data_IF_702791772745
#
_entry.id   IF_702791772745
#
_cell.length_a   1.000
_cell.length_b   1.000
_cell.length_c   1.000
_cell.angle_alpha   90.00
_cell.angle_beta   90.00
_cell.angle_gamma   90.00
#
_symmetry.space_group_name_H-M   'P 1'
#
loop_
_entity.id
_entity.type
_entity.pdbx_description
1 polymer ?
#
# COMPACT_ATOMS: atom_id res chain seq x y z
N UNK A 1 8.97 -2.77 16.56
CA UNK A 1 9.44 -1.79 15.79
C UNK A 1 8.58 -0.91 15.00
N UNK A 2 9.23 0.48 15.23
CA UNK A 2 7.96 1.37 13.97
C UNK A 2 8.27 0.67 12.74
N UNK A 3 7.40 0.50 11.98
CA UNK A 3 7.27 0.61 10.12
C UNK A 3 7.83 1.21 9.65
N UNK A 4 8.31 2.58 10.00
CA UNK A 4 8.44 3.97 9.48
C UNK A 4 10.22 3.21 9.89
N UNK A 5 10.95 2.82 10.92
CA UNK A 5 12.02 2.43 11.34
C UNK A 5 13.02 1.38 10.53
N UNK A 6 12.27 0.86 9.87
CA UNK A 6 12.42 -0.25 9.00
C UNK A 6 13.02 0.30 7.88
N UNK A 7 12.89 1.72 6.83
CA UNK A 7 12.70 2.48 6.40
C UNK A 7 14.60 2.57 5.32
N UNK A 8 15.69 1.43 6.30
CA UNK A 8 17.35 1.95 5.94
C UNK A 8 17.90 0.61 5.78
N UNK A 9 17.93 -0.02 4.92
CA UNK A 9 19.24 -1.00 5.04
C UNK A 9 19.96 -0.53 3.58
N UNK A 10 20.86 0.57 4.30
CA UNK A 10 22.28 0.58 3.86
C UNK A 10 23.29 -0.57 3.95
N UNK A 11 22.83 -1.70 3.13
CA UNK A 11 23.64 -2.67 3.94
C UNK A 11 24.00 -3.66 2.58
N UNK A 12 25.56 -2.46 2.18
CA UNK A 12 26.21 -3.12 1.04
C UNK A 12 26.39 -4.72 1.04
N UNK A 13 25.18 -5.49 -0.19
CA UNK A 13 25.60 -6.97 -0.27
C UNK A 13 25.34 -7.03 -1.96
N UNK A 14 25.75 -8.33 -2.32
CA UNK A 14 26.16 -9.17 -3.15
C UNK A 14 25.63 -9.38 -4.59
N UNK A 15 25.83 -9.42 -5.97
CA UNK A 15 24.90 -9.25 -7.05
C UNK A 15 24.00 -9.76 -6.99
N UNK A 16 22.95 -9.40 -7.87
CA UNK A 16 21.41 -9.94 -8.40
C UNK A 16 20.96 -11.01 -8.28
N UNK A 17 22.02 -12.44 -8.40
CA UNK A 17 21.46 -13.64 -9.00
C UNK A 17 21.50 -14.70 -7.88
N UNK A 18 19.73 -14.99 -7.28
CA UNK A 18 19.80 -15.76 -6.26
C UNK A 18 20.25 -15.64 -4.74
N UNK A 19 19.41 -14.78 -4.56
CA UNK A 19 18.76 -14.43 -2.88
C UNK A 19 17.72 -15.41 -2.41
N UNK A 20 18.35 -16.54 -1.82
CA UNK A 20 17.23 -17.31 -0.97
C UNK A 20 16.01 -16.22 -0.32
N UNK A 21 16.55 -14.80 -0.03
CA UNK A 21 15.69 -14.16 0.87
C UNK A 21 14.35 -13.91 0.00
N UNK A 22 14.61 -13.31 -1.13
CA UNK A 22 13.72 -12.72 -2.12
C UNK A 22 12.62 -13.76 -2.48
N UNK A 23 12.76 -15.17 -3.35
CA UNK A 23 12.03 -16.26 -3.01
C UNK A 23 11.51 -16.61 -1.98
N UNK A 24 12.31 -16.43 -1.33
CA UNK A 24 11.57 -17.14 0.44
C UNK A 24 10.56 -16.07 0.46
N UNK A 25 10.50 -14.92 0.62
CA UNK A 25 9.56 -13.62 1.28
C UNK A 25 8.51 -13.64 -0.12
N UNK A 26 8.86 -13.91 -1.42
CA UNK A 26 7.78 -14.12 -2.15
C UNK A 26 6.80 -14.63 -1.80
N UNK A 27 7.29 -16.48 -1.32
CA UNK A 27 6.45 -17.59 -0.89
C UNK A 27 5.65 -17.33 0.34
N UNK A 28 6.52 -16.73 1.05
CA UNK A 28 5.58 -16.37 2.56
C UNK A 28 4.49 -15.72 2.11
N UNK A 29 4.98 -14.80 1.93
CA UNK A 29 3.77 -13.29 1.71
C UNK A 29 2.69 -14.02 0.43
N UNK A 30 2.62 -14.80 -0.45
CA UNK A 30 1.33 -15.66 -0.91
C UNK A 30 1.13 -16.58 -0.30
N UNK A 31 1.70 -16.83 0.61
CA UNK A 31 1.01 -18.31 1.15
C UNK A 31 0.37 -17.19 2.95
N UNK A 32 0.70 -16.29 2.92
CA UNK A 32 -0.16 -15.20 4.06
C UNK A 32 -1.54 -15.11 3.21
N UNK A 33 -1.32 -14.47 1.90
CA UNK A 33 -2.36 -13.93 1.05
C UNK A 33 -3.83 -15.29 0.89
N UNK A 34 -2.89 -15.99 0.70
CA UNK A 34 -3.41 -17.59 0.62
C UNK A 34 -4.39 -17.99 1.87
N UNK A 35 -3.73 -18.29 2.94
CA UNK A 35 -4.68 -18.72 3.92
C UNK A 35 -5.26 -17.54 5.04
N UNK A 36 -5.36 -16.14 4.28
CA UNK A 36 -6.17 -14.81 4.43
C UNK A 36 -7.49 -15.05 3.82
N UNK A 37 -7.47 -15.74 2.48
CA UNK A 37 -8.02 -15.91 2.12
C UNK A 37 -9.41 -16.97 2.46
N UNK A 38 -8.61 -18.06 2.48
CA UNK A 38 -9.58 -18.94 3.60
C UNK A 38 -10.64 -18.66 5.16
N UNK A 39 -9.50 -17.76 5.26
CA UNK A 39 -9.93 -17.24 6.96
C UNK A 39 -11.44 -16.62 6.13
N UNK A 40 -11.08 -15.44 5.32
CA UNK A 40 -12.05 -15.03 4.47
C UNK A 40 -12.17 -13.56 5.43
N UNK A 41 -13.18 -12.04 5.08
CA UNK A 41 -12.94 -10.89 5.17
C UNK A 41 -13.00 -10.10 3.93
N UNK A 42 -12.63 -8.68 3.95
CA UNK A 42 -13.38 -8.26 2.67
C UNK A 42 -11.59 -8.39 2.10
N UNK A 43 -11.03 -7.26 2.69
CA UNK A 43 -9.91 -7.42 2.07
C UNK A 43 -9.25 -8.72 1.70
N UNK A 44 -9.12 -9.41 2.59
CA UNK A 44 -9.02 -10.72 2.38
C UNK A 44 -9.33 -11.34 0.73
N UNK A 45 -11.06 -11.54 0.53
CA UNK A 45 -11.57 -11.82 -0.82
C UNK A 45 -10.81 -11.02 -2.03
N UNK A 46 -10.45 -9.38 -1.52
CA UNK A 46 -10.13 -8.27 -2.63
C UNK A 46 -8.31 -9.20 -2.60
N UNK A 47 -7.74 -9.17 -2.09
CA UNK A 47 -6.63 -9.47 -1.74
C UNK A 47 -5.64 -10.69 -3.00
N UNK A 48 -7.19 -11.61 -3.53
CA UNK A 48 -6.98 -12.72 -4.96
C UNK A 48 -6.67 -11.75 -6.14
N UNK A 49 -6.89 -10.17 -6.52
CA UNK A 49 -6.37 -10.01 -6.86
C UNK A 49 -5.21 -9.01 -7.18
N UNK A 50 -4.65 -9.53 -6.12
CA UNK A 50 -2.88 -8.80 -6.15
C UNK A 50 -1.93 -9.87 -5.86
N UNK A 51 -1.12 -10.06 -7.21
CA UNK A 51 -0.05 -10.63 -7.42
C UNK A 51 1.20 -10.46 -6.53
N UNK A 52 1.64 -11.24 -5.29
CA UNK A 52 2.62 -10.45 -4.54
C UNK A 52 4.29 -11.03 -5.38
N UNK A 53 4.74 -10.10 -5.31
CA UNK A 53 6.14 -9.70 -6.39
C UNK A 53 7.42 -9.09 -5.55
N UNK A 54 8.10 -10.44 -4.86
CA UNK A 54 9.08 -9.69 -4.08
C UNK A 54 10.38 -9.29 -5.07
N UNK A 55 11.00 -8.41 -4.44
CA UNK A 55 11.95 -7.57 -5.40
C UNK A 55 13.38 -7.10 -4.40
N UNK A 56 14.31 -6.76 -5.01
CA UNK A 56 16.06 -5.86 -4.82
C UNK A 56 16.48 -5.15 -5.21
N UNK A 57 14.94 -3.78 -5.54
CA UNK A 57 15.86 -3.16 -6.38
C UNK A 57 15.42 -1.66 -5.51
N UNK A 58 16.32 -0.69 -6.19
CA UNK A 58 16.75 0.56 -4.80
C UNK A 58 15.65 1.53 -4.90
N UNK A 59 14.91 1.42 -6.18
CA UNK A 59 13.59 2.24 -6.36
C UNK A 59 12.61 1.96 -5.83
N UNK A 60 12.24 0.82 -4.68
CA UNK A 60 11.77 0.82 -4.10
C UNK A 60 12.09 0.07 -2.84
N UNK A 61 11.71 1.14 -1.46
CA UNK A 61 12.34 0.78 -0.01
C UNK A 61 11.36 -0.09 0.37
N UNK A 62 10.15 -0.31 0.72
CA UNK A 62 9.09 -0.71 1.40
C UNK A 62 8.25 -1.44 0.43
N UNK A 63 6.89 -1.16 0.09
CA UNK A 63 5.50 -1.71 -0.64
C UNK A 63 5.36 -0.96 -1.68
N UNK A 64 4.53 -1.24 -2.89
CA UNK A 64 3.58 -0.32 -3.91
C UNK A 64 2.89 -1.34 -4.29
N UNK A 65 1.81 -1.36 -5.17
CA UNK A 65 0.85 -1.30 -5.94
C UNK A 65 0.18 -0.96 -7.30
N UNK A 66 0.66 -1.28 -8.00
CA UNK A 66 0.15 -0.87 -9.72
C UNK A 66 -1.28 -1.63 -9.66
N UNK A 67 -2.03 -2.00 -8.90
CA UNK A 67 -3.24 -2.35 -8.69
C UNK A 67 -3.60 -3.82 -9.31
N UNK A 68 -2.45 -4.52 -10.33
CA UNK A 68 -2.41 -6.27 -10.18
C UNK A 68 -1.16 -6.96 -9.19
N UNK A 69 -0.09 -6.14 -8.91
CA UNK A 69 0.77 -6.35 -8.18
C UNK A 69 1.40 -5.52 -6.68
N UNK A 70 1.46 -6.54 -5.91
CA UNK A 70 1.92 -5.93 -4.75
C UNK A 70 3.61 -6.18 -4.47
N UNK A 71 4.44 -4.96 -4.92
CA UNK A 71 5.95 -5.61 -5.35
C UNK A 71 6.45 -4.68 -3.73
N UNK A 72 7.35 -5.47 -3.17
CA UNK A 72 7.53 -5.17 -1.97
C UNK A 72 9.32 -5.61 -1.86
N UNK A 73 10.42 -4.77 -1.19
CA UNK A 73 11.46 -5.30 -1.23
C UNK A 73 12.07 -5.97 0.27
N UNK A 74 12.73 -7.35 -0.48
CA UNK A 74 12.72 -8.02 -0.06
C UNK A 74 13.28 -8.34 1.33
N UNK A 75 14.24 -7.51 1.71
CA UNK A 75 14.90 -7.23 3.58
C UNK A 75 13.54 -6.64 4.15
N UNK A 76 13.01 -5.54 3.18
CA UNK A 76 11.99 -5.14 4.38
C UNK A 76 10.85 -6.16 4.52
N UNK A 77 10.21 -6.77 3.98
CA UNK A 77 9.58 -8.10 3.94
C UNK A 77 9.96 -8.89 4.86
N UNK A 78 11.40 -8.77 5.24
CA UNK A 78 11.73 -9.87 6.29
C UNK A 78 11.41 -9.24 7.60
N UNK A 79 11.31 -8.26 7.79
CA UNK A 79 11.84 -7.76 9.25
C UNK A 79 9.94 -7.88 9.59
N UNK A 80 8.81 -7.53 8.64
CA UNK A 80 7.45 -7.67 8.96
C UNK A 80 7.16 -8.84 10.05
N UNK A 81 6.28 -8.85 11.09
CA UNK A 81 5.40 -9.73 11.59
C UNK A 81 4.36 -10.27 10.45
N UNK A 82 3.30 -11.18 10.54
CA UNK A 82 2.06 -11.98 9.58
C UNK A 82 1.17 -10.64 10.30
N UNK A 83 0.61 -10.24 11.25
CA UNK A 83 0.35 -9.28 11.28
C UNK A 83 0.35 -7.67 10.50
N UNK A 84 1.18 -7.42 10.56
CA UNK A 84 2.03 -6.27 9.49
C UNK A 84 1.47 -6.93 8.48
N UNK A 85 2.27 -7.48 7.68
CA UNK A 85 2.55 -8.17 5.97
C UNK A 85 0.58 -7.64 6.13
N UNK A 86 -0.56 -8.71 6.75
CA UNK A 86 -1.68 -8.44 6.72
C UNK A 86 -2.42 -6.87 6.74
N UNK A 87 -2.06 -6.34 7.66
CA UNK A 87 -2.45 -4.91 7.54
C UNK A 87 -2.25 -3.80 6.49
N UNK A 88 -0.61 -4.47 5.82
CA UNK A 88 0.38 -3.34 4.61
C UNK A 88 -1.15 -4.25 3.42
N UNK A 89 -0.92 -5.60 3.26
CA UNK A 89 -2.21 -6.10 1.79
C UNK A 89 -3.08 -5.64 2.29
N UNK A 90 -3.89 -5.42 3.57
CA UNK A 90 -5.41 -4.70 3.59
C UNK A 90 -5.04 -3.35 2.73
N UNK A 91 -4.38 -2.74 3.46
CA UNK A 91 -4.11 -1.57 3.05
C UNK A 91 -3.82 -0.85 1.23
N UNK A 92 -3.06 -1.58 0.90
CA UNK A 92 -3.09 -1.37 -0.72
C UNK A 92 -4.36 -2.21 -0.90
N UNK A 93 -4.93 -3.07 -1.35
CA UNK A 93 -6.34 -3.64 -1.18
C UNK A 93 -7.11 -2.31 -1.50
N UNK A 94 -7.12 -1.56 -0.44
CA UNK A 94 -7.94 -0.02 -0.53
C UNK A 94 -7.32 1.08 -0.92
N UNK A 95 -6.34 1.20 -1.14
CA UNK A 95 -5.98 1.92 -2.22
C UNK A 95 -6.44 1.73 -3.60
N UNK A 96 -6.36 0.22 -3.91
CA UNK A 96 -6.72 0.11 -5.32
C UNK A 96 -8.08 0.28 -5.36
N UNK A 97 -9.34 0.33 -4.32
CA UNK A 97 -10.30 0.00 -4.64
C UNK A 97 -11.12 1.85 -4.36
N UNK A 98 -10.38 2.38 -3.85
CA UNK A 98 -10.50 3.91 -3.69
C UNK A 98 -9.90 4.45 -4.95
N UNK A 99 -9.32 3.68 -6.07
CA UNK A 99 -8.42 4.41 -7.41
C UNK A 99 -7.28 5.45 -6.59
N UNK A 100 -6.39 5.11 -5.74
CA UNK A 100 -5.55 6.02 -5.32
C UNK A 100 -4.25 5.71 -5.86
N UNK A 101 -4.26 4.37 -6.52
CA UNK A 101 -3.16 4.10 -7.49
C UNK A 101 -3.32 5.07 -8.76
N UNK A 102 -4.38 5.24 -9.22
CA UNK A 102 -4.21 6.73 -10.56
C UNK A 102 -4.23 8.21 -9.79
N UNK A 103 -3.36 8.31 -11.44
CA UNK A 103 -2.20 9.61 -11.28
C UNK A 103 -3.10 11.11 -10.67
N UNK A 104 -2.74 12.13 -9.99
CA UNK A 104 -3.16 13.02 -9.90
C UNK A 104 -2.45 14.15 -10.02
N UNK A 105 -2.47 14.52 -11.22
CA UNK A 105 -1.18 15.96 -11.50
C UNK A 105 -1.65 16.87 -10.85
N UNK A 106 -2.87 17.50 -10.83
CA UNK A 106 -2.70 18.42 -10.40
C UNK A 106 -3.25 19.03 -8.94
N UNK A 107 -2.50 18.20 -8.15
CA UNK A 107 -2.60 17.96 -6.59
C UNK A 107 -1.28 18.02 -5.70
N UNK A 108 -0.92 18.24 -4.73
CA UNK A 108 0.39 18.36 -4.06
C UNK A 108 0.02 17.35 -3.43
N UNK A 109 1.40 16.26 -4.10
CA UNK A 109 1.88 14.89 -3.70
C UNK A 109 1.82 14.66 -2.48
N UNK A 110 2.59 15.51 -1.36
CA UNK A 110 1.90 15.45 -0.24
C UNK A 110 0.88 14.91 0.85
N UNK A 111 0.14 15.81 0.28
CA UNK A 111 -1.15 16.16 1.03
C UNK A 111 -1.76 15.02 0.43
N UNK A 112 -1.94 14.81 -0.93
CA UNK A 112 -2.35 14.15 -1.51
C UNK A 112 -2.49 12.54 -1.06
N UNK A 113 -1.14 11.94 -0.91
CA UNK A 113 -0.81 10.48 -0.48
C UNK A 113 -1.26 10.66 1.18
N UNK A 114 -0.56 11.71 2.06
CA UNK A 114 -1.38 11.28 3.33
C UNK A 114 -2.83 11.29 3.33
N UNK A 115 -3.46 11.79 2.54
CA UNK A 115 -5.16 12.16 2.28
C UNK A 115 -5.60 10.50 1.95
N UNK A 116 -4.46 9.98 1.40
CA UNK A 116 -4.79 8.53 0.64
C UNK A 116 -4.51 7.53 1.60
N UNK A 117 -3.87 7.91 2.27
CA UNK A 117 -2.93 6.73 3.35
C UNK A 117 -4.58 6.98 4.82
N UNK A 118 -4.55 7.96 4.74
CA UNK A 118 -5.86 8.32 6.00
C UNK A 118 -7.12 7.35 5.77
N UNK A 119 -8.03 7.50 4.36
CA UNK A 119 -9.08 7.34 3.93
C UNK A 119 -8.41 5.32 4.34
N UNK A 120 -6.95 4.60 3.45
CA UNK A 120 -6.95 3.54 2.80
C UNK A 120 -7.25 3.02 4.60
N UNK A 121 -6.49 3.51 5.80
CA UNK A 121 -6.18 3.41 7.08
C UNK A 121 -7.58 3.45 7.73
N UNK A 122 -8.37 4.14 7.60
CA UNK A 122 -9.70 4.42 8.38
C UNK A 122 -11.03 2.97 7.49
N UNK A 123 -10.48 2.23 6.33
CA UNK A 123 -10.99 1.17 5.87
C UNK A 123 -10.69 0.01 6.35
N UNK A 124 -9.20 0.24 6.84
CA UNK A 124 -8.44 -1.14 7.61
C UNK A 124 -9.10 -1.60 8.84
N UNK A 125 -9.03 -0.04 9.37
CA UNK A 125 -9.90 0.18 10.78
C UNK A 125 -11.44 -0.84 10.91
N UNK A 126 -12.26 -0.37 9.82
CA UNK A 126 -13.66 -0.41 9.67
C UNK A 126 -13.97 -2.50 9.84
N UNK A 127 -12.48 -2.95 8.75
CA UNK A 127 -12.51 -4.17 9.17
C UNK A 127 -12.17 -5.03 10.16
N UNK A 128 -11.65 -4.26 11.22
CA UNK A 128 -11.18 -4.88 13.07
C UNK A 128 -9.73 -5.06 12.39
N UNK A 129 -8.84 -5.04 11.94
CA UNK A 129 -7.62 -5.00 11.68
C UNK A 129 -7.09 -3.97 12.61
N UNK A 130 -5.91 -4.14 12.77
CA UNK A 130 -4.93 -3.32 14.01
C UNK A 130 -4.13 -2.86 12.95
N UNK A 131 -4.37 -1.37 13.27
CA UNK A 131 -3.69 0.04 12.82
C UNK A 131 -1.67 -0.31 13.48
N UNK A 132 -0.78 -0.44 12.44
CA UNK A 132 0.63 0.20 13.21
C UNK A 132 0.25 1.72 14.09
N UNK A 133 1.39 1.77 14.86
CA UNK A 133 1.44 3.23 16.00
C UNK A 133 1.91 4.24 15.04
N UNK A 134 2.41 3.74 14.30
CA UNK A 134 2.66 4.81 12.90
C UNK A 134 1.82 5.25 11.75
N UNK A 135 1.28 4.37 11.67
CA UNK A 135 0.00 4.45 10.30
C UNK A 135 -0.49 5.78 10.51
N UNK A 136 -0.62 6.69 9.12
CA UNK A 136 -1.17 7.71 8.99
C UNK A 136 -2.70 7.45 9.35
N UNK A 137 -3.21 8.44 10.67
CA UNK A 137 -4.84 8.58 10.62
C UNK A 137 -4.97 9.52 11.79
N UNK A 138 -5.68 10.37 11.04
CA UNK A 138 -6.50 12.30 11.56
C UNK A 138 -7.80 10.96 12.12
N UNK A 139 -7.31 10.88 13.59
CA UNK A 139 -9.09 10.83 14.26
C UNK A 139 -9.77 11.86 13.87
N UNK A 140 -9.99 13.15 13.75
CA UNK A 140 -10.92 14.17 13.61
C UNK A 140 -11.58 14.02 12.41
N UNK A 141 -10.66 13.23 11.46
CA UNK A 141 -11.48 13.07 10.02
C UNK A 141 -11.77 12.27 9.36
N UNK A 142 -11.87 11.28 10.73
CA UNK A 142 -12.69 9.68 10.35
C UNK A 142 -13.58 9.48 9.75
N UNK A 143 -13.81 8.63 8.65
CA UNK A 143 -14.91 8.64 7.46
C UNK A 143 -14.57 9.74 6.49
N UNK A 144 -13.82 10.24 6.56
CA UNK A 144 -13.68 11.46 5.66
C UNK A 144 -13.43 10.43 4.21
N UNK A 145 -13.37 11.18 2.97
CA UNK A 145 -12.53 10.62 1.84
C UNK A 145 -11.47 11.54 2.12
N UNK A 146 -10.43 10.68 0.64
CA UNK A 146 -9.00 11.31 0.65
C UNK A 146 -9.34 13.09 -0.06
N UNK A 147 -10.65 13.24 -0.78
CA UNK A 147 -10.62 14.57 -1.21
C UNK A 147 -10.68 15.26 0.15
N UNK A 148 -11.89 15.36 0.63
CA UNK A 148 -12.05 16.13 2.37
C UNK A 148 -10.86 15.91 3.26
N UNK A 149 -9.95 14.89 3.27
CA UNK A 149 -8.67 15.16 4.10
C UNK A 149 -8.01 15.70 3.35
N UNK A 150 -7.71 15.74 1.99
CA UNK A 150 -7.45 16.65 1.26
C UNK A 150 -7.08 18.28 1.29
N UNK A 151 -8.17 18.32 1.06
CA UNK A 151 -8.77 19.93 1.46
C UNK A 151 -8.38 20.43 3.09
N UNK A 152 -9.16 19.37 3.57
CA UNK A 152 -8.45 19.73 5.53
C UNK A 152 -6.89 19.72 5.69
N UNK A 153 -6.10 18.84 5.23
CA UNK A 153 -4.66 19.27 5.06
C UNK A 153 -3.94 20.12 4.78
N UNK A 154 -4.63 21.29 4.08
CA UNK A 154 -4.01 22.56 3.35
C UNK A 154 -4.37 23.51 4.60
N UNK A 155 -5.30 23.57 6.03
CA UNK A 155 -4.46 23.84 7.17
C UNK A 155 -4.12 23.12 7.98
N UNK A 156 -3.55 22.17 7.84
CA UNK A 156 -3.25 20.97 9.05
C UNK A 156 -1.41 21.58 9.37
N UNK A 157 -1.00 21.63 10.61
CA UNK A 157 0.12 22.10 10.99
C UNK A 157 1.69 20.78 10.35
N UNK A 158 2.17 21.31 9.86
CA UNK A 158 3.41 20.58 9.44
C UNK A 158 3.23 19.15 8.72
N UNK A 159 2.18 18.95 8.08
CA UNK A 159 2.55 17.95 7.17
C UNK A 159 3.65 16.85 6.38
N UNK A 160 4.56 18.01 6.95
CA UNK A 160 6.31 16.91 5.92
C UNK A 160 6.69 16.36 7.46
N UNK A 161 5.68 16.19 8.81
CA UNK A 161 6.23 15.34 9.94
C UNK A 161 5.89 14.01 9.83
N UNK A 162 4.44 14.01 8.98
CA UNK A 162 3.76 12.78 8.98
C UNK A 162 4.72 12.08 7.74
N UNK A 163 4.70 10.77 7.99
CA UNK A 163 5.27 9.85 7.28
C UNK A 163 4.28 8.69 6.69
N UNK A 164 4.26 8.75 4.79
CA UNK A 164 3.49 7.54 4.38
C UNK A 164 4.30 6.36 4.59
N UNK A 165 3.73 5.14 4.67
CA UNK A 165 3.98 3.95 4.94
C UNK A 165 4.55 3.08 3.66
N UNK A 166 3.85 2.68 2.24
CA UNK A 166 3.67 2.88 1.22
C UNK A 166 4.95 3.82 0.12
N UNK A 167 5.02 3.66 -1.32
CA UNK A 167 5.81 4.55 -1.89
C UNK A 167 4.96 4.21 -2.93
N UNK A 168 3.81 5.55 -3.24
CA UNK A 168 3.06 5.49 -4.57
C UNK A 168 4.25 5.62 -6.03
N UNK A 169 3.75 4.47 -6.47
CA UNK A 169 4.96 3.70 -7.79
C UNK A 169 4.98 5.72 -8.75
N UNK A 170 4.14 6.68 -8.86
CA UNK A 170 4.36 8.07 -9.65
C UNK A 170 4.90 8.85 -8.76
N UNK A 171 5.47 8.62 -7.37
CA UNK A 171 6.19 9.79 -6.29
C UNK A 171 7.52 9.49 -6.08
N UNK A 172 8.45 8.34 -7.15
CA UNK A 172 9.49 7.88 -6.99
C UNK A 172 10.20 8.45 -7.88
N UNK A 173 10.58 10.00 -8.24
CA UNK A 173 11.90 10.12 -8.87
C UNK A 173 12.71 10.47 -8.21
N UNK A 174 13.39 8.95 -7.54
CA UNK A 174 14.71 8.21 -8.06
C UNK A 174 15.85 9.56 -8.68
N UNK A 175 16.61 10.24 -8.39
CA UNK A 175 17.18 10.08 -9.37
C UNK A 175 18.45 9.63 -10.36
N UNK A 176 18.64 9.22 -11.63
CA UNK A 176 19.08 8.25 -12.01
C UNK A 176 20.64 7.89 -12.07
N UNK A 177 20.88 9.35 -11.18
CA UNK A 177 22.72 8.53 -10.01
C UNK A 177 22.59 8.04 -9.26
N UNK A 178 21.31 7.86 -8.53
CA UNK A 178 21.37 7.50 -7.11
C UNK A 178 21.10 5.96 -7.12
N UNK A 179 20.37 5.35 -8.33
CA UNK A 179 19.64 3.46 -8.47
C UNK A 179 21.32 3.23 -8.84
N UNK A 180 21.59 2.00 -7.36
CA UNK A 180 23.04 1.08 -7.76
C UNK A 180 22.43 -0.24 -8.55
N UNK A 181 20.92 -0.33 -7.96
CA UNK A 181 20.63 -2.00 -8.28
C UNK A 181 19.05 -1.96 -8.66
N UNK A 182 18.98 -2.55 -10.15
CA UNK A 182 17.44 -2.31 -10.56
C UNK A 182 17.53 -3.93 -10.72
N UNK A 183 16.23 -4.22 -10.50
CA UNK A 183 15.64 -5.65 -9.90
C UNK A 183 14.51 -5.89 -11.22
N UNK A 184 14.90 -6.84 -12.39
CA UNK A 184 13.96 -6.93 -13.86
C UNK A 184 12.54 -7.35 -13.64
N UNK A 185 12.15 -7.73 -12.04
CA UNK A 185 11.33 -8.02 -11.57
C UNK A 185 9.90 -7.16 -11.02
N UNK A 186 11.48 -5.83 -10.76
CA UNK A 186 10.46 -4.46 -10.41
C UNK A 186 9.90 -3.87 -11.41
N UNK A 187 8.86 -3.96 -12.24
CA UNK A 187 8.19 -3.25 -13.61
C UNK A 187 6.53 -3.01 -12.94
N UNK A 188 6.35 -2.15 -12.26
CA UNK A 188 4.97 -1.55 -12.10
C UNK A 188 4.57 -1.14 -13.64
N UNK A 189 3.11 -1.43 -13.96
CA UNK A 189 2.73 -0.87 -14.95
C UNK A 189 1.38 0.88 -14.23
N UNK A 190 1.36 1.35 -15.16
CA UNK A 190 1.02 2.67 -14.74
C UNK A 190 -0.93 2.22 -14.94
N UNK A 191 -1.31 2.33 -13.62
CA UNK A 191 -2.55 2.02 -13.84
C UNK A 191 -3.89 3.22 -14.09
N UNK A 192 -4.97 2.58 -14.91
CA UNK A 192 -5.72 3.54 -15.30
C UNK A 192 -7.10 3.68 -14.57
N UNK A 193 -7.68 4.59 -14.94
CA UNK A 193 -9.30 4.70 -14.35
C UNK A 193 -10.02 3.51 -14.45
N UNK A 194 -9.79 2.69 -16.00
CA UNK A 194 -10.75 1.54 -15.79
C UNK A 194 -10.27 0.33 -14.94
N UNK A 195 -9.18 0.21 -14.54
CA UNK A 195 -8.31 -0.97 -13.96
C UNK A 195 -9.24 -0.08 -11.86
N UNK A 196 -9.18 1.22 -11.82
CA UNK A 196 -9.18 1.71 -10.42
C UNK A 196 -11.23 1.15 -11.04
N UNK A 197 -12.01 1.43 -11.35
CA UNK A 197 -13.33 1.07 -11.73
C UNK A 197 -13.45 -0.95 -11.44
N UNK A 198 -12.59 -1.28 -11.91
CA UNK A 198 -13.10 -2.94 -11.90
C UNK A 198 -12.50 -2.71 -10.34
N UNK A 199 -11.60 -2.76 -9.77
CA UNK A 199 -11.64 -2.73 -8.22
C UNK A 199 -12.80 -2.13 -7.70
N UNK A 200 -13.42 -1.17 -7.76
CA UNK A 200 -14.77 -1.11 -7.07
C UNK A 200 -15.96 -2.05 -7.56
N UNK A 201 -15.86 -2.24 -8.35
CA UNK A 201 -16.60 -3.46 -9.06
C UNK A 201 -16.23 -4.91 -8.30
N UNK A 202 -15.52 -5.20 -8.28
CA UNK A 202 -14.87 -6.14 -7.46
C UNK A 202 -15.47 -5.91 -5.71
N UNK A 203 -15.00 -4.78 -5.49
CA UNK A 203 -15.08 -4.71 -4.15
C UNK A 203 -16.55 -4.58 -3.64
N UNK A 204 -17.87 -4.16 -4.86
CA UNK A 204 -18.93 -4.41 -4.77
C UNK A 204 -19.85 -5.28 -4.75
N UNK A 205 -19.47 -6.28 -5.03
CA UNK A 205 -19.74 -7.59 -4.59
C UNK A 205 -18.95 -8.28 -3.36
N UNK A 206 -17.98 -7.63 -3.31
CA UNK A 206 -17.51 -8.83 -1.76
C UNK A 206 -17.99 -7.80 -0.58
N UNK A 207 -18.30 -6.40 -0.38
CA UNK A 207 -18.63 -5.72 0.65
C UNK A 207 -19.94 -5.96 0.72
N UNK A 208 -20.68 -6.30 2.02
CA UNK A 208 -21.57 -6.19 2.73
C UNK A 208 -22.37 -5.41 3.39
N UNK A 209 -23.51 -4.88 3.31
CA UNK A 209 -24.03 -3.76 3.87
C UNK A 209 -23.43 -3.47 5.43
N UNK A 210 -23.54 -2.35 6.00
CA UNK A 210 -22.58 -1.79 6.71
C UNK A 210 -21.30 -0.79 6.83
N UNK A 211 -20.82 -0.49 7.78
CA UNK A 211 -19.82 0.97 7.64
C UNK A 211 -19.15 0.98 6.22
N UNK A 212 -18.50 -0.20 5.79
CA UNK A 212 -17.68 -0.24 4.64
C UNK A 212 -18.42 0.11 3.48
N UNK A 213 -19.69 -0.66 3.71
CA UNK A 213 -20.61 -0.62 2.34
C UNK A 213 -21.06 0.67 2.21
N UNK A 214 -21.26 1.44 3.26
CA UNK A 214 -22.21 3.25 3.51
C UNK A 214 -20.75 3.97 3.05
N UNK A 215 -19.00 3.81 3.71
CA UNK A 215 -18.46 4.52 3.06
C UNK A 215 -18.00 4.41 1.41
N UNK A 216 -18.37 3.19 0.79
CA UNK A 216 -17.88 3.13 -0.54
C UNK A 216 -19.29 3.84 -1.57
N UNK A 217 -20.56 3.96 -0.84
CA UNK A 217 -21.37 4.59 -1.53
C UNK A 217 -21.44 5.80 -2.07
N UNK A 218 -20.85 6.76 -0.63
CA UNK A 218 -20.95 7.90 -0.15
C UNK A 218 -19.98 9.18 -1.04
N UNK A 219 -19.18 8.33 -1.96
CA UNK A 219 -17.94 8.52 -2.76
C UNK A 219 -18.03 9.68 -3.46
#
# INVERSE_FOLDING_TARGET
>A
MSLIDALCPRQRESPLESHPQKASQQRQWAQDIHSWIERGGTSARLARYLTPVAVMDDRLATVTTDGQHLFFHAVFAAMLTPEERRFITAHLVWHCVCGHIVAQPHRDTLRWNLACEHEANYLVLLEGLNLPRDAVFYFSQAGRHSGQVYDWLAAHPHPQWDHHFDCHPLDSPRHPGDVDRVDPDYAPLEPDVALANLWREQASREVRVGPLHDHLLNR
#
